data_IF_430718910183
#
_entry.id   IF_430718910183
#
_cell.length_a   1.000
_cell.length_b   1.000
_cell.length_c   1.000
_cell.angle_alpha   90.00
_cell.angle_beta   90.00
_cell.angle_gamma   90.00
#
_symmetry.space_group_name_H-M   'P 1'
#
loop_
_entity.id
_entity.type
_entity.pdbx_description
1 polymer ?
#
# COMPACT_ATOMS: atom_id res chain seq x y z
N UNK A 1 -7.81 -0.48 -27.13
CA UNK A 1 -6.51 -0.20 -26.83
C UNK A 1 -6.32 1.14 -25.96
N UNK A 2 -6.16 1.08 -25.10
CA UNK A 2 -5.86 2.49 -24.26
C UNK A 2 -4.69 3.15 -25.01
N UNK A 3 -4.47 4.51 -25.42
CA UNK A 3 -2.77 4.98 -25.98
C UNK A 3 -2.09 4.61 -24.54
N UNK A 4 -1.05 3.79 -25.23
CA UNK A 4 0.30 3.56 -23.87
C UNK A 4 0.62 4.14 -22.92
N UNK A 5 0.54 5.98 -23.44
CA UNK A 5 0.67 6.86 -22.66
C UNK A 5 -0.62 7.34 -21.77
N UNK A 6 -1.42 7.21 -22.07
CA UNK A 6 -2.94 7.05 -20.72
C UNK A 6 -2.91 6.43 -19.91
N UNK A 7 -2.21 4.76 -20.04
CA UNK A 7 -2.02 3.68 -19.37
C UNK A 7 -1.01 4.23 -18.47
N UNK A 8 -0.06 5.02 -18.56
CA UNK A 8 1.24 4.88 -17.65
C UNK A 8 0.88 6.15 -16.87
N UNK A 9 0.11 7.09 -17.95
CA UNK A 9 -0.13 8.59 -16.58
C UNK A 9 -1.31 8.10 -15.65
N UNK A 10 -2.33 6.78 -15.83
CA UNK A 10 -2.77 6.22 -14.83
C UNK A 10 -2.31 5.61 -13.26
N UNK A 11 -1.02 4.69 -13.97
CA UNK A 11 -0.35 3.71 -13.14
C UNK A 11 0.33 4.60 -12.32
N UNK A 12 0.80 5.88 -13.25
CA UNK A 12 1.94 6.82 -11.90
C UNK A 12 1.20 7.76 -10.58
N UNK A 13 -0.36 8.20 -11.45
CA UNK A 13 -1.14 8.70 -10.64
C UNK A 13 -1.52 7.85 -9.19
N UNK A 14 -2.26 6.61 -10.06
CA UNK A 14 -2.79 5.42 -8.91
C UNK A 14 -1.56 4.79 -8.28
N UNK A 15 -0.13 5.05 -7.95
CA UNK A 15 0.69 4.78 -7.37
C UNK A 15 1.32 5.69 -6.30
N UNK A 16 0.87 7.33 -6.79
CA UNK A 16 1.26 8.23 -6.01
C UNK A 16 0.15 8.45 -5.16
N UNK A 17 -1.38 8.29 -5.87
CA UNK A 17 -2.57 8.53 -4.77
C UNK A 17 -2.27 7.25 -3.91
N UNK A 18 -2.62 6.01 -3.73
CA UNK A 18 -1.83 4.36 -3.27
C UNK A 18 -0.78 4.97 -2.02
N UNK A 19 0.43 5.71 -2.46
CA UNK A 19 1.35 5.85 -1.46
C UNK A 19 1.68 6.90 -0.51
N UNK A 20 0.61 7.89 -0.85
CA UNK A 20 -0.25 8.80 0.27
C UNK A 20 -1.16 8.01 0.98
N UNK A 21 -1.54 7.15 0.92
CA UNK A 21 -2.43 6.67 1.54
C UNK A 21 -2.11 7.04 3.30
N UNK A 22 -3.19 7.27 3.83
CA UNK A 22 -3.14 7.86 5.63
C UNK A 22 -2.90 6.29 6.37
N UNK A 23 -3.68 4.85 5.90
CA UNK A 23 -2.66 3.78 6.53
C UNK A 23 -1.39 3.71 6.04
N UNK A 24 -0.89 3.64 5.10
CA UNK A 24 0.32 3.69 4.88
C UNK A 24 1.47 4.94 5.70
N UNK A 25 1.22 5.76 5.87
CA UNK A 25 1.85 6.75 6.69
C UNK A 25 1.53 6.35 7.87
N UNK A 26 0.43 5.58 8.50
CA UNK A 26 0.14 5.11 10.45
C UNK A 26 1.44 3.73 10.05
N UNK A 27 1.84 3.23 9.46
CA UNK A 27 2.20 1.99 9.51
C UNK A 27 3.81 2.65 9.51
N UNK A 28 4.08 3.97 8.24
CA UNK A 28 5.86 3.91 8.35
C UNK A 28 5.90 4.89 9.56
N UNK A 29 5.18 5.32 10.79
CA UNK A 29 5.22 5.97 11.72
C UNK A 29 5.25 5.05 12.66
N UNK A 30 4.51 4.00 12.95
CA UNK A 30 4.67 2.83 13.66
C UNK A 30 5.89 2.21 13.63
N UNK A 31 6.39 1.96 11.99
CA UNK A 31 7.89 1.41 11.64
C UNK A 31 9.37 2.26 12.71
N UNK A 32 9.12 3.62 12.73
CA UNK A 32 10.11 4.55 12.49
C UNK A 32 9.94 4.54 14.19
N UNK A 33 8.84 4.39 15.20
CA UNK A 33 8.84 4.04 15.91
C UNK A 33 9.46 3.05 16.47
N UNK A 34 9.33 1.83 15.92
CA UNK A 34 9.69 0.82 16.35
C UNK A 34 11.43 0.57 15.71
N UNK A 35 11.39 0.99 14.66
CA UNK A 35 13.17 1.29 14.60
C UNK A 35 14.04 1.74 14.91
N UNK A 36 13.44 2.99 16.21
CA UNK A 36 14.42 3.52 16.84
C UNK A 36 14.28 2.81 18.00
N UNK A 37 13.60 1.85 18.69
CA UNK A 37 13.32 1.15 19.60
C UNK A 37 14.25 -0.01 19.65
N UNK A 38 14.16 -0.53 18.84
CA UNK A 38 15.05 -1.80 18.22
C UNK A 38 16.30 -1.43 17.75
N UNK A 39 16.62 -0.56 16.72
CA UNK A 39 18.16 -0.47 16.93
C UNK A 39 18.65 0.33 17.35
N UNK A 40 19.67 0.35 17.98
CA UNK A 40 21.02 1.53 18.71
C UNK A 40 21.73 2.12 17.87
N UNK A 41 21.90 1.61 16.21
CA UNK A 41 22.56 2.16 15.88
C UNK A 41 22.23 2.96 14.98
N UNK A 42 22.60 3.75 14.18
CA UNK A 42 21.58 4.25 13.01
C UNK A 42 21.91 3.78 11.30
N UNK A 43 22.92 3.26 11.34
CA UNK A 43 23.40 1.79 10.16
C UNK A 43 22.62 0.68 10.16
N UNK A 44 22.41 0.31 11.60
CA UNK A 44 21.68 -0.94 11.87
C UNK A 44 20.06 -0.93 11.50
N UNK A 45 19.51 0.56 11.96
CA UNK A 45 18.26 1.16 11.35
C UNK A 45 18.43 1.57 9.80
N UNK A 46 18.85 1.87 9.11
CA UNK A 46 19.18 2.08 7.72
C UNK A 46 19.08 1.06 7.08
N UNK A 47 19.76 -0.23 7.69
CA UNK A 47 19.60 -1.69 6.88
C UNK A 47 18.34 -2.34 7.43
N UNK A 48 17.55 -2.17 8.68
CA UNK A 48 16.86 -2.88 8.91
C UNK A 48 15.47 -1.84 8.07
N UNK A 49 15.42 -0.51 7.57
CA UNK A 49 14.49 -0.45 7.15
C UNK A 49 14.72 -0.53 5.22
N UNK A 50 15.59 -0.38 5.01
CA UNK A 50 15.61 -1.17 3.60
C UNK A 50 15.25 -2.75 3.34
N UNK A 51 15.62 -3.59 4.33
CA UNK A 51 15.20 -5.16 4.06
C UNK A 51 13.86 -4.71 4.38
N UNK A 52 13.09 -4.01 5.37
CA UNK A 52 11.56 -3.57 5.37
C UNK A 52 11.23 -3.50 3.82
N UNK A 53 11.79 -2.67 3.75
CA UNK A 53 11.07 -2.01 2.24
C UNK A 53 11.20 -3.09 0.91
N UNK A 54 12.23 -3.27 1.32
CA UNK A 54 12.35 -4.73 -0.16
C UNK A 54 11.19 -6.20 0.34
N UNK A 55 10.69 -6.32 1.74
CA UNK A 55 9.82 -7.29 1.82
C UNK A 55 8.61 -7.26 1.57
N UNK A 56 8.36 -5.52 1.64
CA UNK A 56 7.29 -5.15 1.45
C UNK A 56 6.81 -4.64 0.00
N UNK A 57 8.38 -4.24 -0.81
CA UNK A 57 7.65 -4.68 -2.19
C UNK A 57 7.74 -5.88 -2.78
N UNK A 58 8.61 -6.67 -2.71
CA UNK A 58 8.32 -8.32 -3.23
C UNK A 58 7.34 -8.66 -2.74
N UNK A 59 6.74 -8.67 -1.49
CA UNK A 59 5.42 -9.22 -1.39
C UNK A 59 4.29 -8.31 -2.09
N UNK A 60 4.26 -7.56 -1.88
CA UNK A 60 3.05 -6.95 -2.92
C UNK A 60 3.34 -7.52 -4.39
N UNK A 61 4.67 -7.18 -5.23
CA UNK A 61 5.18 -7.66 -6.66
C UNK A 61 4.21 -9.20 -6.65
N UNK A 62 4.58 -9.83 -5.65
CA UNK A 62 4.15 -11.46 -5.62
C UNK A 62 2.68 -11.78 -5.70
N UNK A 63 2.03 -10.60 -4.87
CA UNK A 63 0.73 -10.66 -4.54
C UNK A 63 -0.08 -10.28 -6.13
N UNK A 64 0.78 -9.44 -6.70
CA UNK A 64 0.05 -8.81 -8.42
C UNK A 64 0.47 -9.75 -8.88
N UNK A 65 1.67 -10.38 -9.25
CA UNK A 65 1.73 -11.49 -10.24
C UNK A 65 0.54 -12.45 -9.97
N UNK A 66 0.53 -13.33 -8.73
CA UNK A 66 -0.48 -14.24 -8.39
C UNK A 66 -1.59 -13.67 -8.75
N UNK A 67 -2.09 -12.43 -8.52
CA UNK A 67 -3.60 -12.37 -9.17
C UNK A 67 -3.93 -12.52 -10.71
N UNK A 68 -2.57 -11.19 -11.42
CA UNK A 68 -2.36 -11.14 -12.62
C UNK A 68 -2.69 -12.34 -13.19
N UNK A 69 -1.50 -13.18 -12.88
CA UNK A 69 -1.63 -14.85 -13.89
C UNK A 69 -2.27 -15.38 -13.62
N UNK A 70 -3.25 -15.31 -12.70
CA UNK A 70 -4.25 -15.85 -12.17
C UNK A 70 -5.51 -15.79 -13.13
N UNK A 71 -5.86 -14.16 -13.13
CA UNK A 71 -6.47 -13.38 -14.34
C UNK A 71 -6.50 -13.93 -16.06
N UNK A 72 -5.35 -14.11 -15.89
CA UNK A 72 -5.05 -13.83 -17.49
C UNK A 72 -5.04 -15.51 -17.76
N UNK A 73 -4.57 -16.21 -16.92
CA UNK A 73 -4.58 -17.54 -17.08
C UNK A 73 -5.83 -18.55 -17.38
N UNK A 74 -6.97 -18.12 -16.48
CA UNK A 74 -8.27 -18.65 -16.25
C UNK A 74 -9.28 -18.03 -17.33
N UNK A 75 -8.98 -17.33 -18.05
CA UNK A 75 -10.32 -16.42 -19.11
C UNK A 75 -10.34 -15.58 -18.33
N UNK A 76 -10.80 -15.33 -17.27
CA UNK A 76 -11.72 -14.75 -16.20
C UNK A 76 -10.79 -13.08 -16.50
N UNK A 77 -10.26 -12.48 -16.99
CA UNK A 77 -9.55 -11.20 -17.08
C UNK A 77 -10.74 -10.02 -16.89
N UNK A 78 -12.21 -10.63 -17.90
CA UNK A 78 -12.98 -9.78 -17.91
C UNK A 78 -13.87 -9.56 -16.78
N UNK A 79 -14.66 -10.73 -16.00
CA UNK A 79 -14.90 -10.87 -14.60
C UNK A 79 -13.98 -10.26 -13.59
N UNK A 80 -12.68 -10.45 -13.57
CA UNK A 80 -11.81 -9.57 -12.70
C UNK A 80 -11.75 -7.97 -12.94
N UNK A 81 -11.94 -7.38 -14.07
CA UNK A 81 -11.49 -6.00 -14.83
C UNK A 81 -13.11 -5.54 -13.68
N UNK A 82 -14.42 -6.36 -14.26
CA UNK A 82 -15.33 -5.59 -13.39
C UNK A 82 -15.22 -5.62 -11.95
N UNK A 83 -15.13 -7.01 -11.31
CA UNK A 83 -15.13 -7.05 -9.56
C UNK A 83 -13.82 -5.91 -9.48
N UNK A 84 -12.89 -5.14 -10.10
CA UNK A 84 -11.91 -4.18 -9.41
C UNK A 84 -12.54 -3.41 -9.98
N UNK A 85 -12.97 -2.69 -10.81
CA UNK A 85 -13.99 -1.64 -10.91
C UNK A 85 -15.07 -1.51 -9.67
N UNK A 86 -16.20 -2.53 -9.64
CA UNK A 86 -16.89 -2.38 -8.57
C UNK A 86 -16.12 -1.96 -7.25
N UNK A 87 -15.07 -2.52 -7.12
CA UNK A 87 -14.25 -2.51 -5.81
C UNK A 87 -13.89 -1.05 -5.69
N UNK A 88 -13.40 -0.78 -6.72
CA UNK A 88 -12.66 0.86 -6.68
C UNK A 88 -13.80 1.83 -6.83
N UNK A 89 -15.45 1.49 -7.18
CA UNK A 89 -15.94 2.43 -6.93
C UNK A 89 -16.55 2.40 -5.65
N UNK A 90 -16.64 1.31 -4.78
CA UNK A 90 -17.48 1.43 -3.25
C UNK A 90 -16.40 1.67 -2.33
N UNK A 91 -15.10 1.50 -3.02
CA UNK A 91 -13.78 1.60 -1.88
C UNK A 91 -13.68 3.16 -1.96
N UNK A 92 -14.08 3.99 -3.23
CA UNK A 92 -14.15 5.57 -3.27
C UNK A 92 -15.08 5.96 -2.82
N UNK A 93 -16.25 5.39 -2.56
CA UNK A 93 -17.29 5.72 -1.81
C UNK A 93 -17.14 6.00 0.21
N UNK A 94 -16.21 4.67 0.11
CA UNK A 94 -16.03 4.65 1.55
C UNK A 94 -15.77 5.80 1.80
N UNK A 95 -14.57 5.69 1.31
CA UNK A 95 -13.15 7.02 1.55
C UNK A 95 -13.22 8.34 1.39
N UNK A 96 -14.67 8.74 0.74
CA UNK A 96 -15.30 9.73 0.67
C UNK A 96 -16.19 10.01 1.81
N UNK A 97 -17.19 9.16 2.29
CA UNK A 97 -18.18 9.35 3.12
C UNK A 97 -17.14 9.20 4.99
N UNK A 98 -15.78 8.69 4.55
CA UNK A 98 -14.83 9.06 5.18
C UNK A 98 -14.18 10.07 5.89
N UNK A 99 -14.25 11.23 5.00
CA UNK A 99 -13.68 12.11 5.30
C UNK A 99 -14.61 13.23 6.10
N UNK A 100 -16.08 12.99 5.58
CA UNK A 100 -17.39 13.47 6.83
C UNK A 100 -17.64 12.67 7.86
N UNK A 101 -17.88 11.99 8.00
CA UNK A 101 -17.95 10.88 8.72
C UNK A 101 -17.32 9.93 9.42
N UNK A 102 -15.69 10.18 9.92
CA UNK A 102 -14.51 9.28 10.35
C UNK A 102 -15.42 8.18 11.45
N UNK A 103 -15.08 6.88 10.86
CA UNK A 103 -14.98 5.57 11.62
C UNK A 103 -16.27 5.52 12.17
N UNK A 104 -17.42 6.21 11.62
CA UNK A 104 -19.09 5.61 11.52
C UNK A 104 -19.22 4.26 10.81
N UNK A 105 -19.61 3.61 10.75
CA UNK A 105 -20.05 2.55 9.99
C UNK A 105 -18.90 1.72 9.31
N UNK A 106 -19.06 0.91 8.08
CA UNK A 106 -17.84 0.60 7.44
C UNK A 106 -16.84 1.48 6.87
N UNK A 107 -15.63 0.87 7.54
CA UNK A 107 -14.42 1.73 6.97
C UNK A 107 -13.23 1.05 6.42
N UNK A 108 -12.53 1.79 5.39
CA UNK A 108 -11.44 0.59 4.97
C UNK A 108 -10.17 1.06 5.85
N UNK A 109 -10.23 1.08 7.17
CA UNK A 109 -9.12 1.40 8.00
C UNK A 109 -8.64 0.38 8.25
N UNK A 110 -7.48 0.09 8.54
CA UNK A 110 -6.92 -1.09 9.51
C UNK A 110 -7.49 -1.51 10.53
N UNK A 111 -7.40 -3.02 10.60
CA UNK A 111 -8.65 -3.53 11.65
C UNK A 111 -7.84 -2.78 13.09
N UNK A 112 -8.96 -2.69 14.05
CA UNK A 112 -7.99 -2.24 15.36
C UNK A 112 -7.37 -3.82 15.69
N UNK A 113 -8.01 -4.75 15.55
CA UNK A 113 -6.90 -6.03 16.11
C UNK A 113 -5.81 -5.96 15.18
N UNK A 114 -5.78 -5.75 14.21
CA UNK A 114 -4.29 -6.17 13.47
C UNK A 114 -3.31 -4.93 13.85
N UNK A 115 -3.96 -3.58 14.22
CA UNK A 115 -2.90 -2.32 14.60
C UNK A 115 -2.31 -3.32 16.05
N UNK A 116 -3.43 -3.81 16.54
CA UNK A 116 -3.11 -4.49 18.38
C UNK A 116 -2.10 -5.38 18.08
N UNK A 117 -2.21 -6.47 17.35
CA UNK A 117 -1.70 -7.96 16.68
C UNK A 117 -0.13 -7.23 16.36
N UNK A 118 0.40 -5.76 15.83
CA UNK A 118 1.09 -5.55 15.07
C UNK A 118 2.27 -4.94 16.55
N UNK A 119 1.52 -4.01 17.17
CA UNK A 119 2.23 -3.86 18.40
C UNK A 119 2.49 -4.80 19.68
N UNK A 120 1.23 -5.75 19.55
CA UNK A 120 1.62 -6.50 20.49
C UNK A 120 3.52 -7.47 20.14
N UNK A 121 2.96 -8.15 18.74
CA UNK A 121 4.79 -8.38 17.78
C UNK A 121 5.85 -7.58 18.09
N UNK A 122 5.68 -6.30 17.94
CA UNK A 122 6.70 -5.64 18.02
C UNK A 122 7.19 -5.72 19.09
N UNK A 123 6.44 -5.30 20.45
CA UNK A 123 6.55 -4.80 21.87
C UNK A 123 7.52 -6.68 22.55
N UNK A 124 6.87 -7.66 22.00
CA UNK A 124 7.73 -8.88 21.49
C UNK A 124 8.99 -9.11 21.73
N UNK A 125 9.41 -8.27 20.49
CA UNK A 125 10.19 -8.46 19.43
C UNK A 125 11.78 -7.38 20.21
N UNK A 126 10.86 -6.19 20.75
CA UNK A 126 11.84 -5.47 21.10
C UNK A 126 12.03 -6.10 22.47
N UNK A 127 11.98 -7.20 23.15
CA UNK A 127 12.32 -7.86 24.53
C UNK A 127 13.01 -8.51 24.23
N UNK A 128 13.28 -9.07 22.58
CA UNK A 128 14.34 -9.97 22.49
C UNK A 128 15.51 -9.84 21.90
N UNK A 129 16.50 -8.38 22.31
CA UNK A 129 17.13 -7.38 21.50
C UNK A 129 18.64 -8.19 21.41
N UNK A 130 18.22 -8.79 23.37
CA UNK A 130 19.70 -9.17 23.37
C UNK A 130 21.16 -10.45 23.12
N UNK A 131 20.23 -11.11 22.08
CA UNK A 131 21.03 -12.41 21.50
C UNK A 131 21.15 -12.37 20.24
N UNK A 132 20.59 -11.85 19.36
CA UNK A 132 20.89 -11.94 17.97
C UNK A 132 20.63 -11.25 17.08
N UNK A 133 21.67 -10.36 15.58
CA UNK A 133 21.72 -9.52 15.04
C UNK A 133 20.49 -10.32 13.80
N UNK A 134 20.66 -11.53 13.69
CA UNK A 134 20.39 -12.07 12.60
C UNK A 134 18.22 -12.52 12.86
N UNK A 135 18.38 -12.28 14.30
CA UNK A 135 16.51 -12.66 14.20
C UNK A 135 16.24 -11.73 14.44
N UNK A 136 16.98 -10.63 14.67
CA UNK A 136 15.93 -8.80 14.31
C UNK A 136 15.51 -8.50 13.08
N UNK A 137 16.71 -8.93 12.22
CA UNK A 137 16.57 -8.66 10.59
C UNK A 137 15.25 -9.88 10.65
N UNK A 138 15.59 -11.14 10.45
CA UNK A 138 14.43 -11.76 10.38
C UNK A 138 13.25 -11.44 10.57
N UNK A 139 12.69 -10.87 12.08
CA UNK A 139 11.55 -10.53 12.32
C UNK A 139 11.23 -9.16 11.61
N UNK A 140 12.45 -8.47 11.46
CA UNK A 140 11.65 -7.23 10.41
C UNK A 140 11.13 -7.48 9.42
N UNK A 141 11.44 -8.79 8.42
CA UNK A 141 11.20 -9.14 7.14
C UNK A 141 9.45 -9.31 7.57
N UNK A 142 9.53 -10.51 8.39
CA UNK A 142 8.18 -11.06 9.03
C UNK A 142 7.17 -9.75 9.28
N UNK A 143 7.88 -8.67 10.01
CA UNK A 143 6.98 -7.54 9.86
C UNK A 143 6.35 -7.23 8.96
N UNK A 144 6.94 -7.19 7.97
CA UNK A 144 7.40 -7.00 6.85
C UNK A 144 5.89 -7.06 5.73
N UNK A 145 6.14 -8.55 5.77
CA UNK A 145 4.75 -9.67 5.31
C UNK A 145 3.40 -9.06 6.26
N UNK A 146 3.32 -9.27 7.43
CA UNK A 146 2.53 -9.35 8.33
C UNK A 146 1.78 -7.76 7.76
N UNK A 147 2.76 -6.75 7.91
CA UNK A 147 2.34 -5.81 7.64
C UNK A 147 0.77 -5.40 6.39
N UNK A 148 1.93 -5.91 5.27
CA UNK A 148 0.77 -5.81 3.77
C UNK A 148 0.19 -7.00 3.79
N UNK A 149 -0.07 -7.82 4.37
CA UNK A 149 -1.47 -8.19 4.84
C UNK A 149 -2.61 -7.61 5.72
N UNK A 150 -1.91 -7.13 6.60
CA UNK A 150 -3.11 -6.23 7.48
C UNK A 150 -3.24 -4.75 6.70
N UNK A 151 -2.37 -4.69 5.96
CA UNK A 151 -2.94 -3.00 5.24
C UNK A 151 -3.77 -3.55 3.84
N UNK A 152 -3.48 -4.55 3.26
CA UNK A 152 -4.87 -4.88 1.92
C UNK A 152 -6.04 -4.09 2.01
N UNK A 153 -6.89 -4.00 3.44
CA UNK A 153 -7.97 -3.50 3.38
C UNK A 153 -7.71 -2.01 3.08
N UNK A 154 -6.85 -1.16 3.00
CA UNK A 154 -6.82 0.02 2.67
C UNK A 154 -5.97 0.12 1.60
N UNK A 155 -4.98 -0.25 1.09
CA UNK A 155 -4.28 -0.38 -0.40
C UNK A 155 -4.49 -1.39 -1.38
N UNK A 156 -5.35 -2.46 -1.30
CA UNK A 156 -6.00 -3.06 -1.75
C UNK A 156 -6.81 -2.40 -3.02
N UNK A 157 -8.08 -1.93 -2.31
CA UNK A 157 -8.63 -1.10 -3.70
C UNK A 157 -7.80 -0.49 -4.99
N UNK A 158 -7.12 0.56 -4.70
CA UNK A 158 -6.46 1.08 -5.62
C UNK A 158 -5.40 0.29 -6.51
N UNK A 159 -4.88 -1.01 -5.64
CA UNK A 159 -3.79 -1.95 -6.10
C UNK A 159 -4.90 -3.08 -7.23
N UNK A 160 -5.99 -3.36 -6.68
CA UNK A 160 -6.96 -4.74 -7.46
C UNK A 160 -7.37 -3.53 -8.95
N UNK A 161 -7.56 -2.11 -8.97
CA UNK A 161 -8.28 -1.61 -9.66
C UNK A 161 -6.82 -1.25 -10.66
N UNK A 162 -5.73 -1.44 -10.54
CA UNK A 162 -4.25 -1.41 -11.48
C UNK A 162 -4.34 -2.54 -12.54
N UNK A 163 -4.38 -3.65 -10.93
CA UNK A 163 -4.16 -5.19 -11.94
C UNK A 163 -5.69 -5.55 -12.59
N UNK A 164 -6.49 -5.02 -12.48
CA UNK A 164 -8.24 -5.14 -13.27
C UNK A 164 -7.63 -4.19 -14.81
N UNK A 165 -6.86 -3.41 -14.91
CA UNK A 165 -6.56 -2.28 -16.02
C UNK A 165 -5.50 -3.28 -16.70
N UNK A 166 -4.29 -3.80 -15.83
CA UNK A 166 -3.24 -4.58 -16.44
C UNK A 166 -3.50 -5.89 -17.00
N UNK A 167 -5.04 -6.56 -16.53
CA UNK A 167 -5.16 -8.10 -17.14
C UNK A 167 -6.26 -7.84 -18.20
N UNK A 168 -6.74 -6.22 -18.95
CA UNK A 168 -6.55 -6.17 -20.14
C UNK A 168 -5.57 -6.66 -21.09
N UNK A 169 -4.38 -6.10 -20.64
CA UNK A 169 -3.22 -6.43 -21.78
C UNK A 169 -2.39 -7.78 -21.85
N UNK A 170 -1.36 -7.47 -22.72
CA UNK A 170 -0.42 -8.97 -22.57
C UNK A 170 0.16 -8.88 -21.59
N UNK A 171 0.87 -10.22 -20.49
CA UNK A 171 1.51 -9.95 -19.62
C UNK A 171 2.62 -9.62 -20.26
N UNK A 172 3.51 -9.35 -21.32
CA UNK A 172 4.83 -8.77 -21.03
C UNK A 172 4.96 -6.92 -20.74
N UNK A 173 3.66 -6.56 -21.50
CA UNK A 173 3.40 -5.53 -21.10
C UNK A 173 2.87 -4.91 -19.59
N UNK A 174 2.14 -5.74 -18.77
CA UNK A 174 1.72 -5.74 -17.86
C UNK A 174 3.05 -6.11 -16.67
N UNK A 175 3.96 -6.31 -16.78
CA UNK A 175 4.89 -6.92 -15.82
C UNK A 175 5.17 -5.78 -15.53
N UNK A 176 6.18 -4.53 -16.64
CA UNK A 176 7.25 -3.54 -16.22
C UNK A 176 6.81 -2.58 -15.51
N UNK A 177 5.02 -2.18 -16.14
CA UNK A 177 3.92 -1.65 -15.50
C UNK A 177 3.38 -1.91 -14.36
N UNK A 178 3.76 -2.87 -14.03
CA UNK A 178 3.26 -3.59 -12.40
C UNK A 178 4.80 -3.64 -11.49
N UNK A 179 6.08 -3.29 -11.96
CA UNK A 179 7.23 -2.79 -11.43
C UNK A 179 7.18 -1.54 -10.72
N UNK A 180 6.88 -1.08 -11.49
CA UNK A 180 6.81 1.00 -11.85
C UNK A 180 5.89 1.11 -11.04
N UNK A 181 4.99 0.46 -10.66
CA UNK A 181 3.43 0.89 -9.46
C UNK A 181 4.46 0.61 -8.47
N UNK A 182 4.80 -0.58 -7.86
CA UNK A 182 5.42 -1.28 -6.68
C UNK A 182 6.45 0.09 -6.12
N UNK A 183 7.29 0.33 -7.31
CA UNK A 183 8.73 0.90 -7.29
C UNK A 183 8.03 2.87 -6.74
N UNK A 184 7.16 2.99 -7.06
CA UNK A 184 6.48 4.48 -6.91
C UNK A 184 6.00 4.13 -5.39
N UNK A 185 5.59 3.39 -5.28
CA UNK A 185 4.40 2.99 -4.15
C UNK A 185 5.50 3.12 -2.66
N UNK A 186 6.79 2.46 -3.27
CA UNK A 186 7.57 2.52 -2.03
C UNK A 186 8.24 3.07 -1.85
N UNK A 187 8.05 4.16 -2.38
CA UNK A 187 9.21 5.56 -2.39
C UNK A 187 9.19 6.56 -1.08
N UNK A 188 8.18 6.73 -0.58
CA UNK A 188 7.66 7.11 0.59
C UNK A 188 8.18 6.36 1.87
N UNK A 189 8.80 5.05 1.99
CA UNK A 189 9.36 4.17 2.62
C UNK A 189 11.18 5.04 3.06
N UNK A 190 11.01 4.95 1.75
CA UNK A 190 12.76 5.07 1.61
C UNK A 190 12.76 6.61 2.08
N UNK A 191 11.95 7.65 2.01
CA UNK A 191 11.97 8.96 2.55
C UNK A 191 11.64 8.97 3.61
N UNK A 192 10.78 8.23 4.02
CA UNK A 192 10.62 8.28 5.82
C UNK A 192 11.94 7.67 6.55
N UNK A 193 12.67 6.58 6.12
CA UNK A 193 13.65 5.88 6.38
C UNK A 193 14.39 6.57 6.57
N UNK A 194 15.07 7.74 5.50
CA UNK A 194 15.81 8.79 5.48
C UNK A 194 15.44 9.76 6.39
N UNK A 195 14.52 10.09 6.54
CA UNK A 195 14.30 11.15 7.75
C UNK A 195 14.36 10.62 9.24
N UNK A 196 14.10 9.72 9.59
CA UNK A 196 14.38 8.80 10.79
C UNK A 196 16.04 8.86 11.08
N UNK A 197 16.53 8.36 9.72
CA UNK A 197 17.97 8.65 10.08
C UNK A 197 18.33 9.91 10.55
N UNK A 198 18.21 10.85 9.72
CA UNK A 198 18.50 12.49 10.12
C UNK A 198 17.82 12.97 11.73
N UNK A 199 17.20 12.02 12.49
CA UNK A 199 16.47 12.22 13.76
C UNK A 199 15.32 13.05 14.07
N UNK A 200 14.48 12.84 12.51
CA UNK A 200 13.14 13.56 12.87
C UNK A 200 12.11 12.87 14.25
N UNK A 201 11.46 13.11 14.91
CA UNK A 201 10.75 12.39 15.88
C UNK A 201 9.43 11.92 15.28
N UNK A 202 9.16 10.12 15.53
CA UNK A 202 8.02 10.05 15.32
C UNK A 202 6.55 11.12 15.48
N UNK A 203 6.41 11.59 16.24
CA UNK A 203 5.39 12.41 17.06
C UNK A 203 4.86 13.25 16.01
N UNK A 204 5.97 14.13 15.11
CA UNK A 204 5.81 15.44 14.62
C UNK A 204 4.90 14.81 13.15
N UNK A 205 5.57 13.15 12.57
CA UNK A 205 5.33 13.04 11.33
C UNK A 205 3.75 12.71 11.51
N UNK A 206 3.38 12.01 13.23
CA UNK A 206 2.09 11.60 13.60
C UNK A 206 1.45 12.83 13.29
N UNK A 207 1.38 13.62 14.28
CA UNK A 207 1.15 15.16 14.36
C UNK A 207 0.35 15.51 12.90
N UNK A 208 1.13 15.13 11.80
CA UNK A 208 0.49 15.74 10.56
C UNK A 208 0.15 15.15 9.81
N UNK A 209 0.32 14.05 9.65
CA UNK A 209 -1.08 12.73 9.62
C UNK A 209 -2.67 12.92 10.06
N UNK A 210 -2.40 13.22 11.39
CA UNK A 210 -3.39 13.27 11.73
C UNK A 210 -4.45 14.42 11.56
N UNK A 211 -3.67 15.60 11.49
CA UNK A 211 -4.22 16.97 10.83
C UNK A 211 -4.68 16.88 9.10
N UNK A 212 -3.81 16.19 8.20
CA UNK A 212 -4.37 16.12 7.09
C UNK A 212 -4.77 14.80 6.65
N UNK A 213 -4.81 13.66 7.61
CA UNK A 213 -5.65 12.33 7.09
C UNK A 213 -7.30 12.66 6.43
N UNK A 214 -8.14 13.48 6.39
CA UNK A 214 -9.15 13.94 5.85
C UNK A 214 -9.06 14.02 4.49
N UNK A 215 -8.35 15.01 4.22
CA UNK A 215 -7.80 15.37 2.53
C UNK A 215 -7.02 14.35 2.04
N UNK A 216 -5.68 13.52 2.83
CA UNK A 216 -5.80 12.48 2.21
C UNK A 216 -6.42 11.41 1.47
N UNK A 217 -7.66 11.06 2.19
CA UNK A 217 -8.70 10.17 2.34
C UNK A 217 -10.19 10.51 0.67
N UNK A 218 -9.88 11.94 1.09
CA UNK A 218 -10.58 12.49 -0.17
C UNK A 218 -10.37 12.76 -1.27
N UNK A 219 -9.13 12.84 -1.30
CA UNK A 219 -8.20 12.54 -2.89
C UNK A 219 -8.42 11.19 -3.51
N UNK A 220 -7.72 10.26 -2.38
CA UNK A 220 -7.80 8.57 -2.44
C UNK A 220 -9.27 8.45 -3.19
N UNK A 221 -10.08 8.65 -2.22
CA UNK A 221 -11.57 8.51 -2.37
C UNK A 221 -12.06 8.96 -3.82
N UNK A 222 -11.81 9.90 -3.89
CA UNK A 222 -12.29 10.83 -5.60
C UNK A 222 -10.84 10.43 -6.82
N UNK A 223 -10.29 10.18 -6.43
CA UNK A 223 -9.61 9.11 -7.56
C UNK A 223 -10.13 8.21 -7.51
N UNK A 224 -10.09 6.87 -6.85
CA UNK A 224 -10.83 5.72 -6.91
C UNK A 224 -12.36 5.82 -7.62
N UNK A 225 -12.95 6.40 -7.63
CA UNK A 225 -13.89 6.62 -7.55
C UNK A 225 -13.94 6.77 -9.76
N UNK A 226 -13.19 8.47 -9.52
CA UNK A 226 -12.73 8.80 -10.83
C UNK A 226 -12.34 7.09 -11.80
N UNK A 227 -11.27 6.47 -11.37
CA UNK A 227 -11.02 5.16 -12.05
C UNK A 227 -11.52 4.30 -12.03
N UNK A 228 -12.56 3.55 -11.13
CA UNK A 228 -13.74 2.94 -11.18
C UNK A 228 -14.54 3.55 -12.50
N UNK A 229 -15.34 4.20 -12.44
CA UNK A 229 -16.43 4.82 -13.55
C UNK A 229 -15.54 4.41 -14.32
N UNK A 230 -14.40 5.49 -14.64
CA UNK A 230 -13.51 5.43 -16.01
C UNK A 230 -13.13 3.89 -16.41
N UNK A 231 -13.15 2.67 -16.14
CA UNK A 231 -13.07 1.41 -16.01
C UNK A 231 -14.89 1.09 -16.36
N UNK A 232 -15.62 0.78 -15.89
CA UNK A 232 -17.35 0.66 -15.84
C UNK A 232 -17.60 1.08 -17.44
N UNK A 233 -17.11 2.66 -17.78
CA UNK A 233 -17.24 3.13 -18.91
C UNK A 233 -15.93 2.87 -20.28
N UNK A 234 -15.26 2.49 -20.19
CA UNK A 234 -14.73 1.81 -20.92
C UNK A 234 -14.80 0.53 -21.13
N UNK A 235 -15.46 -0.60 -21.02
CA UNK A 235 -16.37 -1.67 -21.03
C UNK A 235 -17.06 -1.45 -21.89
N UNK A 236 -18.18 -0.44 -21.20
CA UNK A 236 -19.39 -0.36 -22.22
C UNK A 236 -19.66 0.24 -23.40
N UNK A 237 -18.54 1.14 -23.44
CA UNK A 237 -18.54 1.59 -24.88
C UNK A 237 -16.99 1.43 -25.73
N UNK A 238 -16.06 1.04 -25.16
CA UNK A 238 -14.50 0.46 -25.69
C UNK A 238 -14.61 -1.09 -26.05
N UNK A 239 -15.33 -1.62 -26.27
CA UNK A 239 -15.49 -3.13 -27.00
C UNK A 239 -16.58 -3.05 -27.97
#
# INVERSE_FOLDING_TARGET
MLGDNLTLGIIIAAAVADSINPCVFGVLIFLIAFMFKLFKSPTRMLLGGFLYTAVVYTTYLLLGFGILKLALNTGLAFAFYWIAAIVAILAGLVEIKDYFWYGKGFSLQMFPSGARRIKYYTNKIAGMERHHPALLFLMTALLGVLVVLVELPCTGAPYLAILGLLSQGEFATAVPLLLLYNFIFVIPLFIIIGIAYFGTSSDRLEAWRKEHRGFMRLGIGLFLLALGLYMAYTINFGF
#
